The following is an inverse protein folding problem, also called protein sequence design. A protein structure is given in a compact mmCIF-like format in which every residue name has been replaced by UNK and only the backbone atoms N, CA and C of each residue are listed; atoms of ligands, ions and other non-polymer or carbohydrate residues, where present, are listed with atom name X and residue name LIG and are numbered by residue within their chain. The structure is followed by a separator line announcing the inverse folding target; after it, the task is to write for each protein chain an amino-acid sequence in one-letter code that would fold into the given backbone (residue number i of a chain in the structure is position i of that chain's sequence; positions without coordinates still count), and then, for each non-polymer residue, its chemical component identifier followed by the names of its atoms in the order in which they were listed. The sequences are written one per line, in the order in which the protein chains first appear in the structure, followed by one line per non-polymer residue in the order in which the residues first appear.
data_IF_136650955361
#
_entry.id   IF_136650955361
#
_cell.length_a   1.000
_cell.length_b   1.000
_cell.length_c   1.000
_cell.angle_alpha   90.00
_cell.angle_beta   90.00
_cell.angle_gamma   90.00
#
_symmetry.space_group_name_H-M   'P 1'
#
loop_
_entity.id
_entity.type
_entity.pdbx_description
1 polymer ?
#
# COMPACT_ATOMS: atom_id res chain seq x y z
N UNK A 1 -6.87 -1.86 3.53
CA UNK A 1 -6.09 -3.10 3.83
C UNK A 1 -5.59 -2.42 5.61
N UNK A 2 -5.39 -3.48 6.41
CA UNK A 2 -4.46 -3.39 7.49
C UNK A 2 -3.30 -3.15 7.74
N UNK A 3 -2.69 -2.07 8.48
CA UNK A 3 -0.62 -2.85 8.48
C UNK A 3 -0.55 -3.84 9.80
N UNK A 4 -1.54 -4.19 10.21
CA UNK A 4 -1.42 -5.66 10.77
C UNK A 4 -1.60 -6.72 9.90
N UNK A 5 -2.19 -6.78 8.89
CA UNK A 5 -2.09 -7.70 7.48
C UNK A 5 -0.62 -8.32 7.27
N UNK A 6 -0.19 -6.48 6.93
CA UNK A 6 1.30 -6.68 6.20
C UNK A 6 2.22 -7.14 7.48
N UNK A 7 2.14 -6.96 9.05
CA UNK A 7 2.82 -7.16 9.80
C UNK A 7 3.05 -8.74 10.40
N UNK A 8 1.93 -9.46 10.28
CA UNK A 8 1.65 -10.61 10.05
C UNK A 8 2.16 -11.42 9.43
N UNK A 9 2.19 -11.35 7.66
CA UNK A 9 2.95 -11.90 7.13
C UNK A 9 4.44 -11.53 7.12
N UNK A 10 4.84 -10.48 7.45
CA UNK A 10 6.38 -10.28 7.36
C UNK A 10 6.75 -11.01 8.46
N UNK A 11 6.22 -11.30 10.05
CA UNK A 11 6.54 -11.79 11.16
C UNK A 11 6.31 -13.47 10.49
N UNK A 12 5.23 -14.19 9.96
CA UNK A 12 5.74 -15.65 9.08
C UNK A 12 6.26 -15.80 8.37
N UNK A 13 7.30 -15.04 7.17
CA UNK A 13 8.35 -14.51 6.52
C UNK A 13 10.02 -15.15 7.33
N UNK A 14 9.25 -13.66 8.60
CA UNK A 14 10.69 -14.22 9.38
C UNK A 14 10.73 -15.35 10.18
N UNK A 15 9.74 -15.59 10.81
CA UNK A 15 9.51 -17.09 11.81
C UNK A 15 10.02 -17.92 10.97
N UNK A 16 10.07 -18.40 9.52
CA UNK A 16 11.21 -19.32 8.46
C UNK A 16 11.94 -19.45 8.88
N UNK A 17 12.71 -17.79 8.15
CA UNK A 17 14.21 -17.98 8.54
C UNK A 17 14.31 -18.52 9.82
N UNK A 18 14.05 -17.97 10.83
CA UNK A 18 14.58 -18.79 12.33
C UNK A 18 14.45 -20.32 12.60
N UNK A 19 13.28 -20.82 11.86
CA UNK A 19 13.10 -22.30 11.40
C UNK A 19 14.14 -22.59 10.73
N UNK A 20 14.28 -22.44 9.32
CA UNK A 20 15.39 -22.89 8.40
C UNK A 20 16.77 -22.73 9.48
N UNK A 21 17.49 -22.41 10.08
CA UNK A 21 18.71 -22.08 10.72
C UNK A 21 18.75 -23.10 11.83
N UNK A 22 20.12 -24.01 11.89
CA UNK A 22 21.25 -23.89 10.55
C UNK A 22 21.81 -25.08 9.62
N UNK A 23 20.29 -25.20 8.85
CA UNK A 23 20.46 -26.11 8.07
C UNK A 23 20.84 -25.78 6.71
N UNK A 24 20.94 -24.45 6.29
CA UNK A 24 21.33 -24.03 4.98
C UNK A 24 22.08 -22.92 5.11
N UNK A 25 22.88 -22.56 4.09
CA UNK A 25 23.87 -21.65 3.99
C UNK A 25 23.16 -20.01 4.16
N UNK A 26 23.35 -19.19 5.25
CA UNK A 26 23.20 -18.41 6.05
C UNK A 26 23.21 -17.07 4.74
N UNK A 27 23.83 -16.63 4.07
CA UNK A 27 24.03 -15.85 3.20
C UNK A 27 23.03 -15.55 2.48
N UNK A 28 23.02 -17.15 1.58
CA UNK A 28 21.31 -17.19 0.61
C UNK A 28 20.12 -17.31 1.15
N UNK A 29 19.64 -17.61 2.26
CA UNK A 29 19.15 -17.44 3.33
C UNK A 29 18.27 -15.87 3.41
N UNK A 30 19.56 -15.27 4.02
CA UNK A 30 19.28 -14.14 4.11
C UNK A 30 18.67 -13.26 2.71
N UNK A 31 19.20 -13.21 1.79
CA UNK A 31 18.98 -12.62 0.88
C UNK A 31 17.71 -13.52 0.01
N UNK A 32 17.11 -14.81 -0.02
CA UNK A 32 16.57 -14.85 -0.48
C UNK A 32 15.23 -14.62 0.73
N UNK A 33 15.26 -14.53 2.06
CA UNK A 33 14.13 -13.66 3.21
C UNK A 33 14.07 -11.85 2.54
N UNK A 34 15.21 -11.41 2.20
CA UNK A 34 15.05 -10.38 2.09
C UNK A 34 14.48 -9.67 0.75
N UNK A 35 14.37 -10.72 -0.32
CA UNK A 35 13.63 -10.68 -1.91
C UNK A 35 12.41 -10.61 -1.12
N UNK A 36 11.96 -11.93 -0.65
CA UNK A 36 10.55 -11.71 -0.04
C UNK A 36 9.40 -10.97 0.34
N UNK A 37 10.38 -10.20 1.81
CA UNK A 37 10.45 -9.13 2.90
C UNK A 37 9.92 -8.01 1.50
N UNK A 38 10.59 -7.59 0.29
CA UNK A 38 10.69 -6.85 -0.47
C UNK A 38 9.65 -6.75 -1.25
N UNK A 39 9.41 -7.96 -1.96
CA UNK A 39 7.99 -8.35 -2.48
C UNK A 39 6.92 -7.90 -2.02
N UNK A 40 6.78 -8.34 -0.68
CA UNK A 40 6.10 -8.05 0.21
C UNK A 40 5.36 -6.65 0.55
N UNK A 41 6.59 -5.76 0.57
CA UNK A 41 6.34 -4.58 0.44
C UNK A 41 5.52 -3.91 -0.70
N UNK A 42 6.39 -4.37 -1.75
CA UNK A 42 6.21 -3.45 -3.40
C UNK A 42 4.69 -3.86 -3.30
N UNK A 43 3.78 -5.20 -3.00
CA UNK A 43 2.63 -5.73 -3.08
C UNK A 43 1.48 -4.81 -2.49
N UNK A 44 1.59 -5.00 -0.68
CA UNK A 44 1.31 -3.68 0.01
C UNK A 44 1.19 -2.62 -0.64
N UNK A 45 2.04 -1.74 -0.93
CA UNK A 45 2.57 -0.41 -1.34
C UNK A 45 1.17 -0.01 -2.53
N UNK A 46 1.48 -1.40 -3.71
CA UNK A 46 1.21 -0.87 -5.48
C UNK A 46 -0.55 -1.35 -4.65
N UNK A 47 -1.02 -2.19 -3.94
CA UNK A 47 -2.17 -2.02 -3.67
C UNK A 47 -3.17 -0.77 -2.75
N UNK A 48 -2.07 -0.40 -1.71
CA UNK A 48 -2.61 1.37 -0.96
C UNK A 48 -2.75 2.24 -1.82
N UNK A 49 -1.98 2.07 -3.32
CA UNK A 49 -1.87 3.14 -4.33
C UNK A 49 -2.91 2.88 -5.37
N UNK A 50 -3.29 1.84 -5.70
CA UNK A 50 -4.69 1.30 -6.08
C UNK A 50 -5.97 1.66 -5.20
N UNK A 51 -5.85 1.62 -3.74
CA UNK A 51 -7.14 1.89 -3.07
C UNK A 51 -7.20 3.20 -3.28
N UNK A 52 -6.28 4.12 -3.23
CA UNK A 52 -6.29 5.02 -3.19
C UNK A 52 -6.60 6.21 -4.51
N UNK A 53 -6.32 5.53 -5.33
CA UNK A 53 -6.74 6.28 -6.95
C UNK A 53 -7.87 6.15 -7.37
N UNK A 54 -8.89 4.34 -6.90
CA UNK A 54 -10.04 4.53 -6.89
C UNK A 54 -10.75 5.72 -6.49
N UNK A 55 -10.23 5.39 -4.95
CA UNK A 55 -10.86 6.52 -3.82
C UNK A 55 -11.05 8.00 -4.53
N UNK A 56 -9.94 8.39 -5.08
CA UNK A 56 -9.82 9.86 -6.12
C UNK A 56 -10.79 9.92 -7.22
N UNK A 57 -10.52 8.76 -7.75
CA UNK A 57 -11.59 8.52 -8.97
C UNK A 57 -12.62 8.83 -8.54
N UNK A 58 -13.39 7.85 -7.58
CA UNK A 58 -14.99 8.06 -7.45
C UNK A 58 -15.34 9.23 -7.34
N UNK A 59 -14.62 9.78 -6.06
CA UNK A 59 -14.80 11.24 -5.83
C UNK A 59 -14.88 12.91 -7.13
N UNK A 60 -13.67 12.34 -7.91
CA UNK A 60 -13.57 13.22 -8.76
C UNK A 60 -14.85 13.24 -9.78
N UNK A 61 -15.53 11.69 -10.01
CA UNK A 61 -16.13 11.54 -10.70
C UNK A 61 -18.05 11.58 -10.29
N UNK A 62 -17.68 11.77 -9.05
CA UNK A 62 -18.88 12.58 -8.39
C UNK A 62 -19.04 13.77 -8.46
N UNK A 63 -18.20 14.48 -8.60
CA UNK A 63 -18.15 16.27 -8.29
C UNK A 63 -17.65 16.58 -9.90
N UNK A 64 -17.34 15.88 -10.92
CA UNK A 64 -17.68 16.16 -12.62
C UNK A 64 -18.78 15.94 -12.55
N UNK A 65 -19.37 15.28 -12.46
CA UNK A 65 -21.15 15.48 -12.80
C UNK A 65 -21.65 16.72 -12.44
N UNK A 66 -23.13 17.28 -13.35
CA UNK A 66 -22.59 18.31 -13.99
C UNK A 66 -23.27 19.23 -13.33
N UNK A 67 -21.60 20.06 -13.32
CA UNK A 67 -21.38 21.60 -12.42
C UNK A 67 -20.44 22.14 -12.96
N UNK A 68 -20.51 23.45 -12.85
CA UNK A 68 -19.89 24.16 -14.06
C UNK A 68 -18.02 24.46 -13.32
N UNK A 69 -17.51 23.79 -14.73
CA UNK A 69 -15.61 24.06 -14.36
C UNK A 69 -15.33 24.76 -13.45
N UNK A 70 -15.58 26.01 -12.40
CA UNK A 70 -14.55 26.39 -11.31
C UNK A 70 -15.07 25.50 -10.03
N UNK A 71 -16.13 24.84 -10.00
CA UNK A 71 -16.72 23.79 -8.86
C UNK A 71 -15.67 22.34 -9.24
N UNK A 72 -15.42 22.63 -10.34
CA UNK A 72 -14.95 21.26 -10.68
C UNK A 72 -13.67 21.34 -10.12
N UNK A 73 -13.10 22.01 -10.59
CA UNK A 73 -11.64 22.66 -9.72
C UNK A 73 -10.99 22.70 -8.12
N UNK A 74 -11.97 23.36 -7.76
CA UNK A 74 -11.88 23.39 -6.29
C UNK A 74 -12.05 22.62 -5.68
N UNK A 75 -12.83 21.20 -6.44
CA UNK A 75 -13.24 19.69 -6.10
C UNK A 75 -12.14 19.11 -5.94
N UNK A 76 -11.45 19.14 -7.21
CA UNK A 76 -10.22 17.82 -7.44
C UNK A 76 -9.36 18.44 -5.89
N UNK A 77 -8.80 19.75 -6.59
CA UNK A 77 -7.84 20.38 -5.10
C UNK A 77 -8.44 19.52 -3.48
N UNK A 78 -9.28 19.76 -3.38
CA UNK A 78 -10.39 18.98 -1.55
C UNK A 78 -9.77 17.74 -1.68
N UNK A 79 -10.14 16.84 -2.70
CA UNK A 79 -10.46 15.55 -3.10
C UNK A 79 -8.53 15.09 -2.70
N UNK A 80 -7.94 15.60 -3.46
CA UNK A 80 -6.34 15.34 -3.46
C UNK A 80 -6.01 15.41 -1.59
N UNK A 81 -6.16 16.83 -1.55
CA UNK A 81 -6.46 17.01 0.37
C UNK A 81 -6.65 16.06 0.88
N UNK A 82 -7.66 15.43 0.78
CA UNK A 82 -8.71 14.62 1.69
C UNK A 82 -7.95 13.13 1.73
N UNK A 83 -7.74 13.13 0.35
CA UNK A 83 -6.83 11.53 0.05
C UNK A 83 -5.51 11.81 1.28
N UNK A 84 -4.75 12.81 1.19
CA UNK A 84 -3.22 13.03 1.61
C UNK A 84 -3.66 12.63 3.06
N UNK A 85 -4.61 13.31 3.66
CA UNK A 85 -5.31 13.42 5.00
C UNK A 85 -5.03 11.83 5.77
N UNK A 86 -6.06 11.08 4.25
CA UNK A 86 -6.64 9.47 4.99
C UNK A 86 -5.56 8.87 4.80
N UNK A 87 -4.03 8.93 4.13
CA UNK A 87 -3.16 8.60 4.11
C UNK A 87 -2.28 8.29 5.36
N UNK A 88 -2.41 9.84 5.66
CA UNK A 88 -1.50 10.14 7.10
C UNK A 88 -2.34 9.70 8.66
N UNK A 89 -3.10 9.34 8.61
CA UNK A 89 -4.12 9.56 9.97
C UNK A 89 -3.76 8.10 10.30
#
# INVERSE_FOLDING_TARGET
MSIDDFREQARQILGNLLSETPKADREQLLDAYADLLTQLHTHHSHQLLSEVIEDARTRLDARLSPDPVRQTLAGVQTTIQDIWNSLWK
#
